data_IF_948094497321
#
_entry.id   IF_948094497321
#
_cell.length_a   1.000
_cell.length_b   1.000
_cell.length_c   1.000
_cell.angle_alpha   90.00
_cell.angle_beta   90.00
_cell.angle_gamma   90.00
#
_symmetry.space_group_name_H-M   'P 1'
#
loop_
_entity.id
_entity.type
_entity.pdbx_description
1 polymer ?
#
# COMPACT_ATOMS: atom_id res chain seq x y z
N UNK A 1 -6.08 61.70 16.79
CA UNK A 1 -7.22 61.44 16.05
C UNK A 1 -6.91 61.13 14.32
N UNK A 2 -6.97 60.52 13.74
CA UNK A 2 -8.66 59.51 13.89
C UNK A 2 -8.29 58.90 12.39
N UNK A 3 -8.64 57.24 12.54
CA UNK A 3 -8.70 56.47 11.58
C UNK A 3 -9.05 56.36 9.84
N UNK A 4 -8.72 55.88 9.48
CA UNK A 4 -9.06 56.25 7.90
C UNK A 4 -9.01 54.79 6.85
N UNK A 5 -9.73 54.02 7.58
CA UNK A 5 -10.23 52.87 6.95
C UNK A 5 -11.72 52.75 5.17
N UNK A 6 -11.06 52.45 3.97
CA UNK A 6 -11.97 52.55 3.39
C UNK A 6 -11.65 51.42 2.51
N UNK A 7 -12.27 50.05 2.42
CA UNK A 7 -12.42 48.96 1.48
C UNK A 7 -13.65 48.76 0.79
N UNK A 8 -13.67 49.40 -0.24
CA UNK A 8 -14.44 49.12 -1.42
C UNK A 8 -15.11 47.44 -1.30
N UNK A 9 -16.15 47.72 -0.99
CA UNK A 9 -17.67 46.94 -1.34
C UNK A 9 -18.09 46.66 -2.40
N UNK A 10 -17.39 45.02 -3.11
CA UNK A 10 -18.24 44.39 -4.22
C UNK A 10 -18.98 43.71 -3.68
N UNK A 11 -20.05 43.38 -3.91
CA UNK A 11 -21.78 42.63 -3.66
C UNK A 11 -21.78 41.87 -4.06
N UNK A 12 -21.80 40.35 -4.17
CA UNK A 12 -22.20 39.21 -4.74
C UNK A 12 -23.45 38.40 -4.19
N UNK A 13 -24.85 38.62 -5.20
CA UNK A 13 -25.62 38.54 -5.07
C UNK A 13 -26.15 37.09 -4.03
N UNK A 14 -27.16 37.39 -3.12
CA UNK A 14 -27.75 36.25 -2.49
C UNK A 14 -29.04 35.45 -3.30
N UNK A 15 -28.94 34.13 -3.30
CA UNK A 15 -29.88 33.42 -3.67
C UNK A 15 -30.28 32.18 -2.44
N UNK A 16 -31.46 32.76 -2.55
CA UNK A 16 -32.36 32.27 -1.46
C UNK A 16 -33.24 30.89 -1.93
N UNK A 17 -32.94 29.59 -1.29
CA UNK A 17 -33.81 28.40 -1.14
C UNK A 17 -32.99 27.53 -0.12
N UNK A 18 -33.54 27.08 0.89
CA UNK A 18 -35.29 26.27 1.37
C UNK A 18 -35.11 25.55 2.34
N UNK A 19 -36.34 25.68 3.05
CA UNK A 19 -36.65 24.49 3.72
C UNK A 19 -36.30 24.18 5.34
N UNK A 20 -37.60 24.73 6.06
CA UNK A 20 -37.69 23.83 7.20
C UNK A 20 -36.85 22.51 7.79
N UNK A 21 -37.36 22.60 8.97
CA UNK A 21 -37.32 21.27 9.79
C UNK A 21 -36.32 20.66 11.13
N UNK A 22 -36.85 21.34 12.32
CA UNK A 22 -35.82 20.68 13.61
C UNK A 22 -36.15 19.36 13.34
N UNK A 23 -35.36 18.95 14.17
CA UNK A 23 -35.78 17.66 15.19
C UNK A 23 -34.45 17.32 15.75
N UNK A 24 -33.77 16.94 16.68
CA UNK A 24 -32.82 16.50 17.35
C UNK A 24 -32.30 15.49 17.08
N UNK A 25 -30.82 15.11 17.00
CA UNK A 25 -29.75 13.97 17.33
C UNK A 25 -28.40 13.77 17.31
N UNK A 26 -28.25 13.89 18.59
CA UNK A 26 -26.89 13.52 18.60
C UNK A 26 -25.74 13.21 17.13
N UNK A 27 -24.75 13.65 16.76
CA UNK A 27 -24.22 13.16 15.95
C UNK A 27 -22.51 13.45 16.32
N UNK A 28 -21.33 13.02 17.09
CA UNK A 28 -20.17 13.44 16.76
C UNK A 28 -19.51 14.00 15.51
N UNK A 29 -18.60 14.98 15.59
CA UNK A 29 -17.34 15.21 14.33
C UNK A 29 -16.83 14.25 13.76
N UNK A 30 -17.93 14.17 12.62
CA UNK A 30 -17.67 13.46 11.40
C UNK A 30 -16.41 14.03 10.95
N UNK A 31 -15.26 13.40 11.24
CA UNK A 31 -14.13 13.15 10.36
C UNK A 31 -14.43 12.92 8.75
N UNK A 32 -14.02 13.91 7.77
CA UNK A 32 -14.13 13.70 6.03
C UNK A 32 -13.75 12.67 5.88
N UNK A 33 -14.54 11.36 5.36
CA UNK A 33 -13.85 10.21 4.79
C UNK A 33 -12.43 10.21 4.13
N UNK A 34 -11.26 10.05 4.77
CA UNK A 34 -10.16 9.89 3.71
C UNK A 34 -10.31 9.13 2.42
N UNK A 35 -10.15 9.61 1.84
CA UNK A 35 -9.92 8.85 0.43
C UNK A 35 -9.45 7.20 0.52
N UNK A 36 -10.31 6.67 0.15
CA UNK A 36 -10.58 5.68 0.52
C UNK A 36 -9.77 5.04 -0.71
N UNK A 37 -8.20 4.42 -1.22
CA UNK A 37 -7.55 4.43 -2.47
C UNK A 37 -8.76 2.93 -3.07
N UNK A 38 -9.52 4.05 -4.28
CA UNK A 38 -9.91 2.73 -5.34
C UNK A 38 -9.03 1.69 -5.99
N UNK A 39 -9.47 0.78 -5.93
CA UNK A 39 -8.64 -0.44 -6.04
C UNK A 39 -8.63 -0.62 -7.81
N UNK A 40 -7.98 0.43 -8.49
CA UNK A 40 -7.92 -0.12 -10.14
C UNK A 40 -7.79 -1.61 -9.61
N UNK A 41 -8.51 -2.49 -10.05
CA UNK A 41 -9.12 -3.79 -10.52
C UNK A 41 -8.02 -4.15 -11.81
N UNK A 42 -6.97 -4.33 -11.74
CA UNK A 42 -5.84 -4.60 -12.67
C UNK A 42 -6.28 -5.83 -12.36
N UNK A 43 -6.54 -6.43 -13.92
CA UNK A 43 -6.75 -8.24 -14.15
C UNK A 43 -5.91 -8.82 -13.48
N UNK A 44 -6.23 -9.90 -13.06
CA UNK A 44 -5.40 -10.77 -12.27
C UNK A 44 -4.42 -11.44 -13.63
N UNK A 45 -4.95 -11.10 -14.59
CA UNK A 45 -4.10 -12.08 -15.97
C UNK A 45 -3.37 -10.83 -16.28
N UNK A 46 -3.09 -9.26 -15.72
CA UNK A 46 -2.21 -8.37 -15.82
C UNK A 46 -0.94 -8.52 -14.80
N UNK A 47 -1.48 -9.23 -13.97
CA UNK A 47 -0.43 -9.67 -13.17
C UNK A 47 0.67 -11.15 -12.73
N UNK A 48 -0.39 -11.80 -13.68
CA UNK A 48 0.42 -13.54 -13.80
C UNK A 48 1.57 -13.12 -13.79
N UNK A 49 2.54 -12.10 -14.76
CA UNK A 49 4.19 -12.84 -14.40
C UNK A 49 4.56 -12.29 -13.10
N UNK A 50 4.09 -11.63 -12.17
CA UNK A 50 4.00 -11.81 -10.99
C UNK A 50 3.94 -12.66 -9.81
N UNK A 51 2.70 -13.33 -10.51
CA UNK A 51 2.46 -14.50 -9.64
C UNK A 51 3.34 -15.46 -9.58
N UNK A 52 3.67 -15.44 -11.14
CA UNK A 52 4.33 -16.74 -11.46
C UNK A 52 6.14 -16.80 -11.30
N UNK A 53 6.59 -15.36 -11.31
CA UNK A 53 8.06 -15.17 -10.45
C UNK A 53 7.78 -15.23 -9.76
N UNK A 54 7.08 -14.81 -8.61
CA UNK A 54 6.85 -15.34 -6.98
C UNK A 54 6.72 -16.57 -6.45
N UNK A 55 5.86 -17.42 -7.59
CA UNK A 55 5.98 -19.02 -6.99
C UNK A 55 7.22 -20.12 -7.48
N UNK A 56 8.10 -19.42 -8.42
CA UNK A 56 9.22 -19.54 -8.77
C UNK A 56 10.22 -19.32 -7.96
N UNK A 57 10.24 -18.25 -7.16
CA UNK A 57 11.38 -17.42 -6.24
C UNK A 57 11.99 -18.25 -5.55
N UNK A 58 11.21 -19.09 -4.33
CA UNK A 58 11.96 -20.05 -3.83
C UNK A 58 10.66 -21.30 -3.29
N UNK A 59 11.16 -22.79 -2.85
CA UNK A 59 10.37 -23.54 -3.12
C UNK A 59 9.33 -23.42 -1.74
N UNK A 60 9.74 -22.98 -1.00
CA UNK A 60 8.75 -22.71 0.21
C UNK A 60 7.40 -21.71 -0.10
N UNK A 61 7.83 -20.78 -0.74
CA UNK A 61 6.80 -19.62 -1.53
C UNK A 61 5.78 -20.61 -1.78
N UNK A 62 4.47 -20.45 -1.59
CA UNK A 62 3.44 -20.21 -2.72
C UNK A 62 2.85 -19.25 -3.23
N UNK A 63 2.43 -19.77 -4.48
CA UNK A 63 1.92 -18.55 -5.26
C UNK A 63 1.26 -17.65 -4.44
N UNK A 64 1.54 -16.46 -5.02
CA UNK A 64 0.85 -15.20 -4.15
C UNK A 64 -0.65 -15.54 -4.03
N UNK A 65 -1.42 -14.61 -2.86
CA UNK A 65 -2.72 -14.87 -2.88
C UNK A 65 -3.26 -13.84 -3.13
N UNK A 66 -2.56 -13.02 -3.12
CA UNK A 66 -3.13 -11.35 -4.02
C UNK A 66 -2.17 -10.56 -4.32
N UNK A 67 -2.61 -9.80 -5.62
CA UNK A 67 -1.53 -9.10 -5.84
C UNK A 67 -1.98 -8.16 -6.45
N UNK A 68 -2.26 -6.63 -5.96
CA UNK A 68 -3.37 -5.34 -6.48
C UNK A 68 -2.21 -3.96 -6.56
N UNK A 69 -2.73 -3.46 -7.44
CA UNK A 69 -2.11 -1.94 -7.64
C UNK A 69 -3.55 -1.23 -7.16
N UNK A 70 -3.00 0.02 -6.08
CA UNK A 70 -3.45 1.27 -6.09
C UNK A 70 -2.80 2.21 -6.06
N UNK A 71 -3.57 3.61 -6.25
CA UNK A 71 -2.89 4.73 -5.97
C UNK A 71 -2.76 5.02 -4.67
N UNK A 72 -1.72 5.42 -4.04
CA UNK A 72 -1.47 6.41 -2.41
C UNK A 72 -1.55 6.94 -2.36
N UNK A 73 -2.01 7.91 -2.50
CA UNK A 73 -1.90 9.56 -2.64
C UNK A 73 -1.33 10.05 -4.48
N UNK A 74 0.43 10.28 -4.61
CA UNK A 74 1.00 10.86 -5.88
C UNK A 74 1.48 9.79 -6.35
N UNK A 75 1.46 8.39 -5.47
CA UNK A 75 2.78 6.81 -5.64
C UNK A 75 1.36 5.97 -6.03
N UNK A 76 2.23 5.22 -6.57
CA UNK A 76 1.41 3.98 -7.00
C UNK A 76 1.78 2.66 -6.13
N UNK A 77 1.17 2.06 -5.80
CA UNK A 77 1.52 0.92 -4.51
C UNK A 77 1.42 -0.15 -4.84
N UNK A 78 2.01 -1.13 -5.46
CA UNK A 78 1.72 -2.82 -5.38
C UNK A 78 1.39 -3.16 -4.22
N UNK A 79 0.34 -4.33 -3.77
CA UNK A 79 0.33 -4.84 -2.47
C UNK A 79 0.46 -6.31 -3.22
N UNK A 80 1.55 -7.05 -2.64
CA UNK A 80 1.63 -8.36 -2.97
C UNK A 80 1.44 -9.25 -1.64
N UNK A 81 0.47 -10.18 -1.33
CA UNK A 81 0.70 -10.97 -0.46
C UNK A 81 0.92 -12.53 -0.79
N UNK A 82 1.62 -13.08 0.24
CA UNK A 82 2.58 -14.29 -0.18
C UNK A 82 2.20 -15.34 0.61
N UNK A 83 2.22 -16.56 0.55
CA UNK A 83 2.12 -17.52 1.51
C UNK A 83 2.97 -18.42 1.40
N UNK A 84 4.15 -18.95 3.00
CA UNK A 84 5.16 -19.48 2.67
C UNK A 84 5.01 -20.90 3.58
N UNK A 85 4.84 -21.86 3.66
CA UNK A 85 5.32 -23.11 3.81
C UNK A 85 6.25 -23.26 5.04
N UNK A 86 6.22 -24.39 5.91
CA UNK A 86 7.08 -24.55 6.93
C UNK A 86 7.32 -23.73 7.75
N UNK A 87 7.56 -24.72 8.93
CA UNK A 87 7.25 -23.71 10.00
C UNK A 87 8.68 -23.13 10.68
N UNK A 88 9.98 -23.20 9.99
CA UNK A 88 11.29 -22.13 10.20
C UNK A 88 10.94 -20.71 9.81
N UNK A 89 11.68 -19.58 10.39
CA UNK A 89 11.75 -18.06 10.02
C UNK A 89 11.58 -18.00 8.41
N UNK A 90 11.40 -16.70 8.46
CA UNK A 90 11.57 -16.51 6.96
C UNK A 90 13.00 -15.82 6.46
N UNK A 91 13.40 -16.71 5.53
CA UNK A 91 15.23 -16.52 5.80
C UNK A 91 15.66 -15.01 4.60
N UNK A 92 16.71 -14.02 4.82
CA UNK A 92 16.47 -13.18 4.15
C UNK A 92 17.11 -13.72 3.03
N UNK A 93 17.43 -14.58 2.52
CA UNK A 93 17.72 -15.35 1.15
C UNK A 93 16.16 -15.58 0.21
N UNK A 94 15.47 -15.85 0.97
CA UNK A 94 13.81 -16.33 0.84
C UNK A 94 13.29 -14.78 0.54
N UNK A 95 13.14 -13.99 1.13
CA UNK A 95 12.82 -12.35 1.32
C UNK A 95 13.35 -11.55 -0.16
N UNK A 96 15.16 -12.37 -0.76
CA UNK A 96 15.42 -11.12 -1.61
C UNK A 96 15.04 -11.37 -2.52
N UNK A 97 14.84 -13.24 -2.89
CA UNK A 97 14.39 -13.97 -3.96
C UNK A 97 12.95 -13.24 -4.37
N UNK A 98 12.11 -12.96 -3.46
CA UNK A 98 10.51 -12.90 -3.82
C UNK A 98 10.61 -11.00 -4.27
N UNK A 99 11.56 -10.16 -3.16
CA UNK A 99 11.39 -9.18 -3.81
C UNK A 99 12.28 -8.98 -5.62
N UNK A 100 12.92 -9.47 -5.07
CA UNK A 100 13.77 -9.34 -6.96
C UNK A 100 12.57 -10.24 -7.88
N UNK A 101 11.90 -11.34 -7.67
CA UNK A 101 10.70 -11.30 -8.40
C UNK A 101 9.84 -10.45 -8.68
N UNK A 102 9.45 -9.88 -7.61
CA UNK A 102 8.30 -8.81 -7.81
C UNK A 102 8.90 -7.77 -8.73
N UNK A 103 10.32 -6.92 -8.41
CA UNK A 103 10.64 -5.97 -9.27
C UNK A 103 10.90 -6.68 -10.42
N UNK A 104 11.39 -7.57 -11.06
CA UNK A 104 11.54 -7.85 -12.41
C UNK A 104 10.13 -8.34 -12.98
N UNK A 105 9.07 -8.64 -12.69
CA UNK A 105 7.27 -8.65 -12.97
C UNK A 105 6.27 -7.72 -12.92
N UNK A 106 6.70 -7.12 -12.02
CA UNK A 106 6.23 -5.69 -12.02
C UNK A 106 6.29 -4.21 -13.16
N UNK A 107 7.48 -4.53 -13.92
CA UNK A 107 7.65 -3.77 -15.20
C UNK A 107 7.23 -2.81 -15.13
N UNK A 108 8.10 -1.70 -13.92
CA UNK A 108 8.07 -0.29 -13.45
C UNK A 108 6.66 0.26 -13.43
N UNK A 109 5.61 -0.62 -13.15
CA UNK A 109 4.32 -0.52 -13.18
C UNK A 109 3.46 0.32 -11.24
N UNK A 110 4.97 0.42 -10.86
CA UNK A 110 4.45 1.02 -9.06
C UNK A 110 6.07 1.53 -8.81
N UNK A 111 5.46 2.57 -7.93
CA UNK A 111 6.52 3.27 -7.33
C UNK A 111 6.88 2.72 -5.87
N UNK A 112 5.85 1.97 -5.26
CA UNK A 112 6.01 1.09 -3.66
C UNK A 112 5.57 -0.09 -4.05
N UNK A 113 6.72 -1.04 -3.31
CA UNK A 113 5.99 -2.56 -2.72
C UNK A 113 5.52 -2.59 -1.28
N UNK A 114 4.36 -3.18 -1.19
CA UNK A 114 3.64 -3.80 0.21
C UNK A 114 3.60 -5.11 0.15
N UNK A 115 4.82 -5.82 0.59
CA UNK A 115 4.73 -7.22 0.83
C UNK A 115 4.44 -7.82 2.54
N UNK A 116 3.51 -8.33 1.93
CA UNK A 116 2.55 -9.42 3.32
C UNK A 116 2.84 -10.85 3.30
N UNK A 117 3.64 -11.38 4.01
CA UNK A 117 3.80 -13.00 4.04
C UNK A 117 2.96 -13.53 5.08
N UNK A 118 2.49 -14.85 4.54
CA UNK A 118 1.19 -15.37 5.66
C UNK A 118 2.00 -16.74 5.75
N UNK A 119 1.32 -17.61 6.77
CA UNK A 119 1.62 -18.84 7.04
C UNK A 119 0.55 -19.15 5.94
N UNK A 120 1.43 -20.19 4.82
CA UNK A 120 0.21 -21.52 4.37
C UNK A 120 -0.71 -22.26 4.98
N UNK A 121 -0.52 -22.33 6.15
CA UNK A 121 -1.31 -23.76 6.86
C UNK A 121 -2.37 -22.81 7.47
N UNK A 122 -2.24 -21.41 8.18
CA UNK A 122 -3.06 -20.37 8.27
C UNK A 122 -3.11 -19.30 7.82
N UNK A 123 -3.90 -18.94 6.95
CA UNK A 123 -3.79 -17.46 5.96
C UNK A 123 -3.98 -16.14 7.22
N UNK A 124 -4.52 -16.09 8.14
CA UNK A 124 -4.80 -15.29 8.85
C UNK A 124 -3.22 -14.49 9.66
N UNK A 125 -2.30 -15.53 10.06
CA UNK A 125 -1.33 -15.46 10.98
C UNK A 125 0.07 -14.69 9.34
N UNK A 126 0.04 -13.89 10.12
CA UNK A 126 1.20 -13.10 9.55
C UNK A 126 2.23 -13.45 9.94
N UNK A 127 3.01 -14.02 8.74
CA UNK A 127 4.88 -14.11 9.54
C UNK A 127 5.59 -13.21 10.08
N UNK A 128 6.40 -12.62 10.62
CA UNK A 128 7.37 -12.33 11.15
C UNK A 128 8.46 -12.43 10.20
N UNK A 129 8.71 -10.97 9.48
CA UNK A 129 9.94 -10.63 8.47
C UNK A 129 11.30 -10.34 9.33
N UNK A 130 10.73 -9.96 10.43
CA UNK A 130 12.21 -8.83 11.24
C UNK A 130 13.35 -9.28 10.70
N UNK A 131 13.71 -10.48 11.08
CA UNK A 131 15.17 -11.08 10.91
C UNK A 131 15.51 -11.40 9.32
N UNK A 132 14.92 -11.51 8.65
CA UNK A 132 15.03 -11.34 7.31
C UNK A 132 15.14 -10.25 6.40
N UNK A 133 14.70 -9.24 7.43
CA UNK A 133 14.93 -7.36 6.83
C UNK A 133 15.68 -7.37 6.97
N UNK A 134 16.24 -7.80 8.56
CA UNK A 134 17.87 -6.84 8.93
C UNK A 134 19.26 -7.38 7.86
N UNK A 135 19.06 -8.50 7.44
CA UNK A 135 19.81 -9.29 6.59
C UNK A 135 20.13 -8.74 5.17
N UNK A 136 19.15 -7.94 4.74
CA UNK A 136 18.61 -7.06 3.89
C UNK A 136 20.04 -5.88 3.27
N UNK A 137 20.28 -5.56 2.35
CA UNK A 137 21.63 -4.67 2.26
C UNK A 137 20.97 -3.23 2.61
N UNK A 138 21.83 -2.67 3.26
CA UNK A 138 21.40 -1.28 3.94
C UNK A 138 21.39 -0.23 3.06
N UNK A 139 21.28 0.40 1.26
CA UNK A 139 20.73 0.76 0.40
C UNK A 139 19.26 0.73 0.66
N UNK A 140 18.54 0.04 1.00
CA UNK A 140 16.94 -0.62 1.10
C UNK A 140 16.31 0.78 1.78
N UNK A 141 15.19 1.53 1.65
CA UNK A 141 14.45 2.37 2.20
C UNK A 141 13.25 1.14 2.81
N UNK A 142 13.69 0.31 3.79
CA UNK A 142 12.44 -0.42 4.31
C UNK A 142 11.65 -0.22 5.56
N UNK A 143 10.28 -0.06 5.62
CA UNK A 143 9.40 -0.12 6.36
C UNK A 143 9.09 -1.24 7.01
N UNK A 144 8.44 -1.45 7.90
CA UNK A 144 7.74 -2.63 8.85
C UNK A 144 7.11 -2.12 9.64
N UNK A 145 5.86 -2.34 8.83
CA UNK A 145 4.47 -1.83 9.84
C UNK A 145 3.50 -2.81 9.54
N UNK A 146 2.83 -2.92 10.80
CA UNK A 146 1.33 -4.41 10.74
C UNK A 146 1.69 -5.47 10.08
N UNK A 147 3.12 -5.76 10.38
CA UNK A 147 3.35 -7.17 9.56
C UNK A 147 3.62 -7.12 8.20
N UNK A 148 3.76 -5.86 7.26
CA UNK A 148 3.90 -5.78 5.70
C UNK A 148 5.12 -5.20 6.01
N UNK A 149 5.79 -5.08 4.62
CA UNK A 149 7.32 -5.15 4.38
C UNK A 149 6.87 -4.26 3.63
N UNK A 150 7.22 -2.82 3.76
CA UNK A 150 7.04 -1.65 2.33
C UNK A 150 8.60 -1.15 1.92
N UNK A 151 8.62 -1.02 0.82
CA UNK A 151 10.02 -0.85 0.21
C UNK A 151 9.77 -0.20 -1.30
N UNK A 152 10.76 1.00 -1.79
CA UNK A 152 10.36 1.73 -2.86
C UNK A 152 10.67 0.46 -3.87
N UNK A 153 10.28 0.57 -5.11
CA UNK A 153 10.49 -0.16 -5.96
C UNK A 153 11.47 0.01 -6.57
N UNK A 154 12.70 1.83 -6.47
CA UNK A 154 13.49 1.96 -7.10
C UNK A 154 15.07 1.29 -6.12
N UNK A 155 14.29 0.97 -5.07
CA UNK A 155 15.48 0.59 -4.20
C UNK A 155 15.71 -0.83 -4.43
N UNK A 156 14.91 -1.81 -4.90
CA UNK A 156 15.14 -2.72 -5.24
C UNK A 156 16.05 -2.66 -6.48
N UNK A 157 16.57 -2.64 -7.20
CA UNK A 157 17.54 -1.94 -7.98
C UNK A 157 18.75 -2.28 -7.70
N UNK A 158 18.81 -1.70 -6.08
CA UNK A 158 20.42 -2.39 -5.35
C UNK A 158 20.15 -4.08 -4.98
N UNK A 159 19.29 -4.82 -5.13
CA UNK A 159 19.34 -6.20 -4.52
C UNK A 159 19.94 -6.93 -6.18
N UNK A 160 20.44 -6.24 -7.02
CA UNK A 160 20.87 -7.43 -7.91
C UNK A 160 20.70 -6.66 -9.32
#
# INVERSE_FOLDING_TARGET
MTAGASHRRFTSVLIAALAVGALAGCSSPFAAPQPVPTPLESSVDAFQPVYDAIATSDPRVERASTVTSSLSGAARQLTVVIRITGSEPVSTQTLTAVLIAVRDSAHGDADMLDLVARDASNPKQILDLSDAIRGLPSGLSTIWIDGGLVVPMSDLAALG
#
